data_IF_324901512231
#
_entry.id   IF_324901512231
#
_cell.length_a   1.000
_cell.length_b   1.000
_cell.length_c   1.000
_cell.angle_alpha   90.00
_cell.angle_beta   90.00
_cell.angle_gamma   90.00
#
_symmetry.space_group_name_H-M   'P 1'
#
loop_
_entity.id
_entity.type
_entity.pdbx_description
1 polymer ?
#
# COMPACT_ATOMS: atom_id res chain seq x y z
N UNK A 1 -12.90 7.78 80.43
CA UNK A 1 -13.83 9.11 79.06
C UNK A 1 -12.79 8.32 78.30
N UNK A 2 -13.17 8.18 76.82
CA UNK A 2 -12.51 8.05 75.61
C UNK A 2 -11.94 7.00 75.48
N UNK A 3 -12.95 5.85 74.84
CA UNK A 3 -12.04 4.72 74.27
C UNK A 3 -10.85 4.90 73.30
N UNK A 4 -9.77 3.73 72.97
CA UNK A 4 -9.55 3.40 72.05
C UNK A 4 -9.97 2.81 71.13
N UNK A 5 -10.60 2.76 70.18
CA UNK A 5 -11.31 2.06 68.88
C UNK A 5 -10.56 1.41 68.48
N UNK A 6 -10.95 0.08 67.71
CA UNK A 6 -10.45 -0.80 67.40
C UNK A 6 -10.80 -0.27 65.83
N UNK A 7 -9.77 -0.32 64.47
CA UNK A 7 -10.76 -0.59 63.18
C UNK A 7 -10.29 -1.60 62.81
N UNK A 8 -10.41 -2.53 62.40
CA UNK A 8 -9.95 -3.91 61.65
C UNK A 8 -10.45 -3.31 59.81
N UNK A 9 -9.56 -3.08 59.06
CA UNK A 9 -9.69 -2.94 57.68
C UNK A 9 -9.62 -4.33 56.95
N UNK A 10 -10.21 -4.59 55.52
CA UNK A 10 -10.38 -5.80 55.64
C UNK A 10 -9.41 -6.28 54.19
N UNK A 11 -8.73 -7.76 53.77
CA UNK A 11 -8.40 -8.01 52.33
C UNK A 11 -8.72 -7.96 51.52
N UNK A 12 -8.54 -7.31 50.55
CA UNK A 12 -8.53 -7.68 49.32
C UNK A 12 -7.74 -8.25 48.22
N UNK A 13 -7.93 -9.23 47.35
CA UNK A 13 -6.87 -9.69 46.78
C UNK A 13 -5.66 -9.19 45.72
N UNK A 14 -4.59 -9.68 45.46
CA UNK A 14 -3.74 -9.08 44.66
C UNK A 14 -3.95 -10.40 43.47
N UNK A 15 -4.60 -10.07 42.26
CA UNK A 15 -4.71 -11.26 40.95
C UNK A 15 -3.49 -11.22 40.93
N UNK A 16 -2.80 -12.07 40.48
CA UNK A 16 -1.60 -12.70 39.79
C UNK A 16 -2.13 -12.50 38.02
N UNK A 17 -1.70 -11.48 37.24
CA UNK A 17 -1.47 -11.87 35.72
C UNK A 17 -0.82 -13.05 35.67
N UNK A 18 -1.04 -13.47 34.93
CA UNK A 18 -0.22 -14.89 34.29
C UNK A 18 -0.04 -14.23 33.27
N UNK A 19 1.20 -13.99 33.12
CA UNK A 19 2.15 -13.74 31.96
C UNK A 19 2.52 -15.04 31.05
N UNK A 20 1.84 -15.34 30.13
CA UNK A 20 1.98 -16.53 28.96
C UNK A 20 2.94 -16.39 28.60
N UNK A 21 3.85 -16.87 29.18
CA UNK A 21 5.46 -17.10 28.90
C UNK A 21 5.60 -17.56 27.19
N UNK A 22 5.45 -17.44 26.44
CA UNK A 22 6.64 -17.43 25.07
C UNK A 22 7.70 -18.43 25.82
N UNK A 23 7.49 -19.50 24.99
CA UNK A 23 8.79 -20.79 24.97
C UNK A 23 9.79 -19.64 24.20
N UNK A 24 11.10 -19.24 24.84
CA UNK A 24 12.06 -19.04 23.84
C UNK A 24 12.74 -20.25 23.43
N UNK A 25 12.22 -20.68 21.82
CA UNK A 25 12.56 -21.48 20.85
C UNK A 25 13.46 -20.75 20.23
N UNK A 26 14.83 -20.94 20.54
CA UNK A 26 16.18 -20.51 20.10
C UNK A 26 15.84 -20.02 18.38
N UNK A 27 15.65 -19.31 17.54
CA UNK A 27 15.32 -19.43 16.03
C UNK A 27 16.18 -18.44 15.58
N UNK A 28 17.45 -18.35 15.83
CA UNK A 28 17.91 -17.65 14.67
C UNK A 28 18.76 -16.13 14.97
N UNK A 29 18.90 -15.79 16.35
CA UNK A 29 19.40 -14.34 16.66
C UNK A 29 20.37 -13.78 16.32
N UNK A 30 21.19 -13.75 15.41
CA UNK A 30 21.70 -13.48 13.93
C UNK A 30 22.07 -11.90 13.83
N UNK A 31 21.27 -11.04 14.42
CA UNK A 31 21.20 -9.60 14.12
C UNK A 31 20.28 -8.73 15.25
N UNK A 32 20.10 -7.61 15.03
CA UNK A 32 19.83 -6.42 15.94
C UNK A 32 17.99 -5.58 14.84
N UNK A 33 16.87 -5.83 15.30
CA UNK A 33 16.22 -5.41 14.81
C UNK A 33 15.79 -4.17 15.19
N UNK A 34 15.65 -3.30 13.81
CA UNK A 34 15.29 -1.90 14.01
C UNK A 34 14.05 -1.53 13.09
N UNK A 35 13.05 -1.00 13.17
CA UNK A 35 11.73 -0.71 12.59
C UNK A 35 11.45 -2.11 12.03
N UNK A 36 11.38 -3.59 12.93
CA UNK A 36 11.06 -4.52 11.60
C UNK A 36 11.73 -5.34 10.91
N UNK A 37 12.91 -4.69 10.26
CA UNK A 37 13.81 -4.95 9.67
C UNK A 37 15.16 -5.37 10.38
N UNK A 38 15.45 -6.75 10.35
CA UNK A 38 16.43 -7.69 10.86
C UNK A 38 17.47 -7.30 10.18
N UNK A 39 18.97 -6.85 10.85
CA UNK A 39 20.55 -6.42 10.69
C UNK A 39 21.03 -7.21 11.18
N UNK A 40 22.05 -7.89 10.31
CA UNK A 40 23.13 -8.35 11.18
C UNK A 40 23.90 -8.06 11.61
N UNK A 41 24.57 -8.85 12.77
CA UNK A 41 25.67 -8.32 13.27
C UNK A 41 27.17 -7.81 12.42
N UNK A 42 27.73 -6.71 12.74
CA UNK A 42 28.62 -5.90 11.91
C UNK A 42 28.30 -5.40 10.52
N UNK A 43 27.13 -5.25 10.30
CA UNK A 43 25.97 -4.09 9.38
C UNK A 43 26.23 -2.53 9.96
N UNK A 44 25.86 -1.80 8.80
CA UNK A 44 26.08 -0.57 9.08
C UNK A 44 24.39 -0.61 8.41
N UNK A 45 23.74 0.60 8.88
CA UNK A 45 22.82 1.22 8.45
C UNK A 45 22.20 2.61 8.78
N UNK A 46 21.57 3.42 7.72
CA UNK A 46 21.16 4.88 8.10
C UNK A 46 20.54 5.12 9.96
N UNK A 47 20.53 6.24 10.11
CA UNK A 47 19.87 6.20 11.22
C UNK A 47 18.48 6.93 10.55
N UNK A 48 17.37 7.00 11.49
CA UNK A 48 16.40 7.23 11.08
C UNK A 48 16.10 9.05 10.92
N UNK A 49 17.19 9.89 11.87
CA UNK A 49 17.47 10.92 11.56
C UNK A 49 17.91 11.52 10.24
N UNK A 50 18.41 10.66 9.53
CA UNK A 50 19.15 10.76 8.31
C UNK A 50 20.65 11.26 8.23
N UNK A 51 20.67 11.50 9.18
CA UNK A 51 22.51 12.00 8.75
C UNK A 51 23.50 11.15 10.17
N UNK A 52 22.87 10.28 11.04
CA UNK A 52 23.43 9.46 11.62
C UNK A 52 24.25 7.70 10.72
N UNK A 53 24.89 7.35 11.41
CA UNK A 53 24.89 5.65 10.35
C UNK A 53 25.29 5.16 12.08
N UNK A 54 24.18 4.14 11.94
CA UNK A 54 23.44 3.14 13.02
C UNK A 54 24.68 1.30 12.34
N UNK A 55 25.29 0.92 13.72
CA UNK A 55 26.46 -0.54 13.31
C UNK A 55 25.16 -1.54 14.29
N UNK A 56 24.57 -2.70 13.53
CA UNK A 56 24.63 -3.46 14.73
C UNK A 56 25.51 -4.37 15.11
N UNK A 57 25.60 -4.57 16.60
CA UNK A 57 26.67 -5.06 17.76
C UNK A 57 26.24 -6.29 18.13
N UNK A 58 26.76 -6.81 18.99
CA UNK A 58 26.62 -8.60 20.07
C UNK A 58 25.98 -7.96 20.80
N UNK A 59 25.90 -6.14 21.54
CA UNK A 59 25.71 -5.78 22.36
C UNK A 59 24.05 -4.78 21.92
N UNK A 60 24.14 -4.75 20.97
CA UNK A 60 22.80 -4.13 20.45
C UNK A 60 23.55 -3.32 19.22
N UNK A 61 22.58 -1.92 19.06
CA UNK A 61 21.86 -0.70 17.90
C UNK A 61 23.10 0.34 18.55
N UNK A 62 24.35 0.69 17.66
CA UNK A 62 25.36 1.77 18.50
C UNK A 62 25.55 2.71 17.26
N UNK A 63 24.91 4.13 17.52
CA UNK A 63 25.04 4.98 16.17
C UNK A 63 26.39 5.96 16.83
N UNK A 64 26.37 6.75 15.20
CA UNK A 64 27.06 8.10 15.46
C UNK A 64 26.25 9.10 15.90
N UNK A 65 26.73 9.89 17.10
CA UNK A 65 26.08 11.56 17.34
C UNK A 65 26.82 12.56 16.74
N UNK A 66 25.90 12.71 15.56
CA UNK A 66 26.84 13.54 14.75
C UNK A 66 25.19 14.58 14.58
N UNK A 67 25.44 15.97 14.99
CA UNK A 67 24.20 17.25 14.67
C UNK A 67 24.16 17.14 13.49
N UNK A 68 22.86 16.69 12.71
CA UNK A 68 22.15 16.76 11.63
C UNK A 68 22.08 18.35 11.45
N UNK A 69 22.61 18.57 9.68
CA UNK A 69 22.72 19.99 9.63
C UNK A 69 20.90 19.99 9.01
N UNK A 70 19.93 20.92 9.60
CA UNK A 70 18.88 20.99 8.90
C UNK A 70 18.86 22.33 7.50
N UNK A 71 17.96 21.49 6.58
CA UNK A 71 18.23 22.83 4.82
C UNK A 71 16.39 23.21 5.35
N UNK A 72 16.87 24.52 5.14
CA UNK A 72 15.52 25.95 5.26
C UNK A 72 15.20 26.14 4.10
N UNK A 73 15.57 25.10 2.80
CA UNK A 73 15.39 25.17 1.20
C UNK A 73 14.48 23.65 1.12
N UNK A 74 14.41 22.91 2.32
CA UNK A 74 13.87 21.36 1.77
C UNK A 74 12.39 21.81 1.77
N UNK A 75 11.51 21.62 0.48
CA UNK A 75 10.20 21.63 0.36
C UNK A 75 9.51 20.35 0.89
N UNK A 76 8.45 20.39 2.19
CA UNK A 76 7.77 19.84 3.00
C UNK A 76 6.41 19.82 2.43
N UNK A 77 5.58 19.18 2.87
CA UNK A 77 4.55 18.92 3.08
C UNK A 77 3.95 19.65 4.26
N UNK A 78 2.74 20.38 3.98
CA UNK A 78 1.91 21.56 5.31
C UNK A 78 1.16 20.34 5.72
N UNK A 79 2.08 19.36 7.08
CA UNK A 79 1.12 18.42 7.66
C UNK A 79 2.15 18.77 9.39
N UNK A 80 1.51 19.21 10.27
CA UNK A 80 1.63 18.45 11.33
C UNK A 80 2.27 17.16 11.52
N UNK A 81 3.75 16.91 12.08
CA UNK A 81 4.06 15.67 12.24
C UNK A 81 5.11 15.71 13.23
N UNK A 82 5.16 14.63 13.92
CA UNK A 82 5.91 14.51 15.69
C UNK A 82 7.22 14.04 15.11
N UNK A 83 8.30 14.61 15.85
CA UNK A 83 9.67 13.53 15.54
C UNK A 83 10.23 13.77 17.04
N UNK A 84 10.77 12.73 17.76
CA UNK A 84 11.55 12.72 19.28
C UNK A 84 10.69 13.28 20.07
N UNK A 85 9.42 13.17 20.10
CA UNK A 85 8.13 13.59 20.95
C UNK A 85 7.85 15.18 20.46
N UNK A 86 8.10 15.60 19.56
CA UNK A 86 8.05 16.99 19.66
C UNK A 86 7.42 17.45 18.64
N UNK A 87 6.23 18.18 17.88
CA UNK A 87 5.38 18.45 17.57
C UNK A 87 6.47 19.43 16.41
N UNK A 88 6.14 19.26 14.54
CA UNK A 88 6.43 20.40 14.03
C UNK A 88 5.11 21.10 12.73
N UNK A 89 5.59 21.90 12.13
CA UNK A 89 4.58 22.31 11.49
C UNK A 89 4.36 22.00 10.18
N UNK A 90 5.45 21.15 9.41
CA UNK A 90 5.61 20.44 8.30
C UNK A 90 6.08 19.00 8.33
N UNK A 91 5.87 18.39 7.28
CA UNK A 91 6.54 16.61 6.79
C UNK A 91 7.60 16.49 7.03
N UNK A 92 8.79 17.30 7.04
CA UNK A 92 10.38 17.03 7.59
C UNK A 92 10.80 17.51 8.64
N UNK A 93 9.72 18.47 9.68
CA UNK A 93 10.18 18.49 11.14
C UNK A 93 11.39 19.54 11.20
N UNK A 94 12.05 18.84 11.94
CA UNK A 94 13.47 19.42 12.38
C UNK A 94 14.15 19.21 11.04
N UNK A 95 14.42 18.75 9.83
CA UNK A 95 15.34 18.57 8.91
C UNK A 95 14.91 19.83 7.75
N UNK A 96 13.78 20.38 7.84
CA UNK A 96 13.77 22.10 7.20
C UNK A 96 14.17 23.18 8.50
N UNK A 97 14.62 22.80 9.42
CA UNK A 97 14.96 23.88 10.27
C UNK A 97 13.27 24.49 11.22
N UNK A 98 12.54 23.66 10.84
CA UNK A 98 11.38 23.60 11.75
C UNK A 98 11.50 23.82 12.65
N UNK A 99 10.61 25.08 13.92
CA UNK A 99 10.70 24.85 15.38
C UNK A 99 9.66 24.19 16.24
N UNK A 100 9.77 23.39 16.86
CA UNK A 100 9.08 22.86 17.28
C UNK A 100 7.69 23.28 17.83
N UNK A 101 6.73 23.13 17.67
CA UNK A 101 5.29 23.98 18.35
C UNK A 101 4.23 23.37 18.91
N UNK A 102 4.72 21.88 19.64
CA UNK A 102 4.70 21.21 20.65
C UNK A 102 5.43 20.16 21.25
N UNK A 103 4.95 19.86 22.72
CA UNK A 103 5.61 18.38 22.60
C UNK A 103 4.14 17.67 21.56
N UNK A 104 4.07 16.20 21.13
CA UNK A 104 3.54 15.82 20.30
C UNK A 104 2.56 14.96 21.53
N UNK A 105 1.36 15.29 21.10
CA UNK A 105 -0.19 14.77 21.95
C UNK A 105 0.16 13.25 21.91
N UNK A 106 0.33 12.44 22.88
CA UNK A 106 0.62 11.40 23.29
C UNK A 106 -0.73 10.39 23.19
N UNK A 107 -0.88 10.88 22.80
CA UNK A 107 -2.74 10.06 22.21
C UNK A 107 -3.01 10.91 20.98
N UNK A 108 -3.88 9.97 19.92
CA UNK A 108 -4.45 10.38 18.67
C UNK A 108 -5.08 11.59 18.86
N UNK A 109 -5.43 12.94 17.86
CA UNK A 109 -5.70 13.73 17.68
C UNK A 109 -6.83 13.62 16.33
N UNK A 110 -8.72 13.56 17.44
CA UNK A 110 -9.74 13.40 16.51
C UNK A 110 -9.56 14.58 15.74
N UNK A 111 -8.90 16.05 15.55
CA UNK A 111 -9.30 16.89 14.29
C UNK A 111 -7.93 16.72 13.57
N UNK A 112 -7.45 15.93 13.39
CA UNK A 112 -6.38 15.66 12.35
C UNK A 112 -7.42 14.91 10.81
N UNK A 113 -6.77 15.86 10.40
CA UNK A 113 -7.84 15.83 9.03
C UNK A 113 -6.74 14.74 7.78
N UNK A 114 -7.30 13.60 7.60
CA UNK A 114 -7.16 11.86 7.22
C UNK A 114 -7.75 11.63 5.44
N UNK A 115 -7.06 11.13 4.43
CA UNK A 115 -7.63 10.32 3.15
C UNK A 115 -8.43 10.04 3.46
N UNK A 116 -9.23 9.62 2.85
CA UNK A 116 -10.24 8.25 2.82
C UNK A 116 -10.00 7.36 2.32
N UNK A 117 -8.84 6.44 2.67
CA UNK A 117 -8.27 5.17 1.81
C UNK A 117 -7.76 4.59 3.12
N UNK A 118 -8.11 3.50 2.99
CA UNK A 118 -7.82 2.09 3.70
C UNK A 118 -6.55 1.79 3.88
N UNK A 119 -5.87 2.12 5.48
CA UNK A 119 -4.23 1.86 5.57
C UNK A 119 -4.01 1.33 6.55
N UNK A 120 -3.00 0.56 6.45
CA UNK A 120 -2.84 -0.63 7.35
C UNK A 120 -1.12 0.29 8.26
N UNK A 121 -1.29 0.34 9.23
CA UNK A 121 -0.56 0.51 10.39
C UNK A 121 -0.14 -0.95 10.97
N UNK A 122 1.19 -1.54 11.16
CA UNK A 122 1.41 -2.83 11.71
C UNK A 122 0.58 -3.35 11.29
N UNK A 123 0.01 -4.77 12.36
CA UNK A 123 -1.21 -5.22 11.56
C UNK A 123 -2.32 -5.28 11.54
N UNK A 124 -3.02 -3.94 11.75
CA UNK A 124 -4.35 -3.47 12.06
C UNK A 124 -4.43 -2.58 10.27
N UNK A 125 -5.79 -2.46 9.79
CA UNK A 125 -6.35 -2.00 9.24
C UNK A 125 -7.05 -1.09 9.97
N UNK A 126 -7.00 0.65 9.43
CA UNK A 126 -7.23 2.00 9.41
C UNK A 126 -8.39 2.31 8.24
N UNK A 127 -9.44 3.04 8.35
CA UNK A 127 -10.66 3.64 7.24
C UNK A 127 -9.70 4.66 6.77
N UNK A 128 -8.66 5.25 7.62
CA UNK A 128 -8.03 6.70 6.91
C UNK A 128 -6.80 6.53 7.12
N UNK A 129 -5.85 7.23 5.60
CA UNK A 129 -4.55 7.76 6.14
C UNK A 129 -3.74 7.89 6.88
N UNK A 130 -4.31 8.18 8.10
CA UNK A 130 -3.40 8.72 9.75
C UNK A 130 -3.45 7.01 10.68
N UNK A 131 -4.64 6.39 10.63
CA UNK A 131 -5.10 5.52 11.06
C UNK A 131 -4.89 5.65 12.30
N UNK A 132 -4.46 5.49 13.78
CA UNK A 132 -4.59 5.74 14.66
C UNK A 132 -3.99 6.99 15.30
N UNK A 133 -3.49 8.06 14.53
CA UNK A 133 -3.22 8.90 15.05
C UNK A 133 -4.34 9.93 14.53
N UNK A 134 -5.08 9.69 14.17
CA UNK A 134 -6.60 10.56 13.98
C UNK A 134 -7.34 10.15 15.13
N UNK A 135 -7.03 8.62 15.80
CA UNK A 135 -8.53 8.20 16.63
C UNK A 135 -9.32 7.40 15.85
N UNK A 136 -8.92 6.61 14.44
CA UNK A 136 -9.67 5.76 14.10
C UNK A 136 -9.63 4.24 14.68
N UNK A 137 -11.12 4.10 15.15
CA UNK A 137 -10.33 2.46 15.38
C UNK A 137 -10.43 1.28 14.19
N UNK A 138 -9.45 0.87 14.48
CA UNK A 138 -9.29 -0.35 13.55
C UNK A 138 -10.32 -1.38 12.82
N UNK A 139 -10.71 -1.31 11.63
CA UNK A 139 -11.65 -2.09 11.26
C UNK A 139 -11.10 -3.50 10.75
N UNK A 140 -10.20 -3.84 11.47
CA UNK A 140 -9.48 -5.28 10.50
C UNK A 140 -8.37 -5.76 11.07
N UNK A 141 -7.47 -6.78 10.71
CA UNK A 141 -6.74 -7.00 10.60
C UNK A 141 -5.70 -6.45 8.99
N UNK A 142 -4.54 -6.55 8.97
CA UNK A 142 -3.64 -6.08 7.92
C UNK A 142 -4.03 -7.72 7.19
N UNK A 143 -4.59 -7.49 5.80
CA UNK A 143 -4.17 -9.12 5.42
C UNK A 143 -4.43 -8.92 3.88
N UNK A 144 -3.91 -9.68 3.01
CA UNK A 144 -4.21 -9.27 0.99
C UNK A 144 -5.65 -9.02 0.96
N UNK A 145 -5.58 -7.71 0.49
CA UNK A 145 -6.68 -6.42 -0.03
C UNK A 145 -7.95 -7.44 -0.55
N UNK A 146 -8.22 -8.63 -0.07
CA UNK A 146 -9.50 -8.84 -1.08
C UNK A 146 -10.99 -8.96 0.13
N UNK A 147 -12.00 -8.61 -0.24
CA UNK A 147 -12.93 -8.25 -0.02
C UNK A 147 -14.01 -9.29 -0.66
N UNK A 148 -14.59 -10.30 0.35
CA UNK A 148 -15.30 -11.79 0.05
C UNK A 148 -17.15 -11.14 -0.39
N UNK A 149 -17.32 -9.69 -0.01
CA UNK A 149 -18.70 -9.30 -0.18
C UNK A 149 -18.57 -8.16 -1.59
N UNK A 150 -17.23 -8.49 -2.11
CA UNK A 150 -17.00 -7.45 -3.41
C UNK A 150 -17.86 -8.10 -4.33
N UNK A 151 -19.18 -7.52 -5.23
CA UNK A 151 -19.79 -8.38 -5.90
C UNK A 151 -18.95 -8.05 -7.33
N UNK A 152 -18.66 -9.23 -8.46
CA UNK A 152 -17.97 -9.76 -8.84
C UNK A 152 -18.73 -9.94 -10.35
N UNK A 153 -18.65 -10.13 -11.51
CA UNK A 153 -18.83 -10.16 -13.11
C UNK A 153 -18.48 -11.79 -13.12
N UNK A 154 -19.43 -12.86 -13.29
CA UNK A 154 -19.17 -14.25 -13.45
C UNK A 154 -18.22 -14.40 -14.52
N UNK A 155 -16.82 -14.44 -14.83
CA UNK A 155 -15.69 -13.90 -15.82
C UNK A 155 -14.78 -14.75 -15.56
N UNK A 156 -13.92 -15.89 -16.59
CA UNK A 156 -12.93 -16.49 -15.99
C UNK A 156 -11.80 -15.33 -16.56
N UNK A 157 -10.66 -15.12 -15.48
CA UNK A 157 -10.26 -13.77 -15.75
C UNK A 157 -8.43 -13.83 -15.07
N UNK A 158 -7.51 -13.41 -16.17
CA UNK A 158 -6.01 -13.70 -15.40
C UNK A 158 -5.37 -12.79 -14.56
N UNK A 159 -5.05 -13.36 -13.48
CA UNK A 159 -4.06 -12.06 -12.70
C UNK A 159 -2.63 -12.79 -12.03
N UNK A 160 -1.83 -11.87 -12.44
CA UNK A 160 -0.58 -12.62 -12.51
C UNK A 160 -0.16 -14.06 -12.31
N UNK A 161 -0.66 -14.69 -13.66
CA UNK A 161 -0.71 -15.56 -14.17
C UNK A 161 -1.29 -17.14 -13.55
N UNK A 162 -2.52 -16.62 -12.98
CA UNK A 162 -2.94 -17.62 -12.01
C UNK A 162 -5.01 -16.99 -12.23
N UNK A 163 -5.76 -17.93 -13.07
CA UNK A 163 -6.88 -17.84 -13.62
C UNK A 163 -7.46 -17.91 -12.24
N UNK A 164 -8.68 -17.00 -12.44
CA UNK A 164 -9.56 -16.87 -11.16
C UNK A 164 -11.27 -16.75 -12.18
N UNK A 165 -12.06 -17.40 -11.11
CA UNK A 165 -13.69 -17.40 -11.87
C UNK A 165 -14.36 -16.42 -11.99
N UNK A 166 -14.06 -15.09 -11.31
CA UNK A 166 -14.54 -13.72 -11.66
C UNK A 166 -13.80 -12.61 -12.41
N UNK A 167 -14.37 -11.28 -11.99
CA UNK A 167 -14.15 -10.05 -12.63
C UNK A 167 -12.79 -9.62 -11.75
N UNK A 168 -12.56 -9.83 -10.78
CA UNK A 168 -12.06 -9.37 -9.23
C UNK A 168 -10.91 -10.13 -8.86
N UNK A 169 -10.52 -11.18 -9.69
CA UNK A 169 -9.57 -12.45 -9.31
C UNK A 169 -9.97 -12.21 -7.07
N UNK A 170 -8.35 -12.17 -7.45
CA UNK A 170 -7.86 -11.96 -5.64
C UNK A 170 -8.86 -11.18 -4.98
N UNK A 171 -8.93 -9.81 -5.58
CA UNK A 171 -9.51 -9.00 -5.07
C UNK A 171 -10.88 -9.25 -4.32
N UNK A 172 -11.77 -10.58 -4.51
CA UNK A 172 -13.22 -10.43 -3.87
C UNK A 172 -12.88 -12.03 -2.99
N UNK A 173 -11.48 -12.51 -2.63
CA UNK A 173 -11.14 -13.58 -2.21
C UNK A 173 -11.54 -14.82 -2.86
N UNK A 174 -11.41 -15.00 -4.29
CA UNK A 174 -11.67 -16.12 -4.90
C UNK A 174 -10.19 -16.85 -4.75
N UNK A 175 -10.09 -17.98 -4.83
CA UNK A 175 -9.33 -18.71 -5.07
C UNK A 175 -8.80 -18.99 -6.78
N UNK A 176 -7.61 -19.11 -7.06
CA UNK A 176 -7.28 -19.48 -8.04
C UNK A 176 -7.73 -20.94 -8.76
N UNK A 177 -8.36 -20.82 -9.69
CA UNK A 177 -8.80 -22.17 -10.61
C UNK A 177 -7.73 -22.70 -11.66
N UNK A 178 -7.21 -21.91 -11.76
CA UNK A 178 -5.97 -22.73 -12.63
C UNK A 178 -4.99 -21.83 -12.91
N UNK A 179 -3.73 -22.16 -13.81
CA UNK A 179 -2.82 -21.57 -14.18
C UNK A 179 -3.58 -20.22 -15.67
N UNK A 180 -3.20 -19.30 -16.39
CA UNK A 180 -3.62 -18.83 -17.18
C UNK A 180 -2.96 -19.52 -18.74
N UNK A 181 -4.02 -19.59 -19.32
CA UNK A 181 -3.49 -20.35 -20.57
C UNK A 181 -2.84 -19.60 -21.64
N UNK A 182 -1.63 -20.17 -21.92
CA UNK A 182 -0.47 -18.63 -22.35
C UNK A 182 -1.08 -18.73 -24.10
N UNK A 183 -1.93 -19.40 -24.14
CA UNK A 183 -2.96 -19.38 -25.85
C UNK A 183 -4.03 -18.51 -25.39
N UNK A 184 -4.90 -18.39 -26.86
CA UNK A 184 -6.07 -17.80 -26.87
C UNK A 184 -7.14 -18.71 -26.45
N UNK A 185 -8.34 -18.21 -25.39
CA UNK A 185 -9.70 -18.17 -24.79
C UNK A 185 -10.62 -18.42 -26.11
N UNK A 186 -11.41 -19.20 -26.99
CA UNK A 186 -12.24 -19.02 -28.15
C UNK A 186 -13.73 -18.88 -27.29
N UNK A 187 -13.54 -18.92 -25.49
CA UNK A 187 -14.89 -18.38 -25.20
C UNK A 187 -14.91 -17.02 -24.29
N UNK A 188 -13.61 -16.75 -24.43
CA UNK A 188 -13.40 -15.25 -23.97
C UNK A 188 -14.74 -14.55 -25.05
N UNK A 189 -15.66 -13.73 -24.02
CA UNK A 189 -16.31 -12.58 -24.43
C UNK A 189 -16.02 -10.88 -24.51
N UNK A 190 -16.13 -10.74 -25.80
CA UNK A 190 -15.21 -9.44 -26.82
C UNK A 190 -16.23 -8.45 -26.84
N UNK A 191 -15.65 -7.10 -26.83
CA UNK A 191 -16.90 -6.73 -26.94
C UNK A 191 -16.38 -6.04 -28.39
N UNK A 192 -17.75 -6.07 -29.53
CA UNK A 192 -18.38 -5.99 -30.83
C UNK A 192 -17.45 -4.23 -31.20
N UNK A 193 -16.21 -4.14 -31.10
CA UNK A 193 -15.39 -3.05 -31.62
C UNK A 193 -13.87 -3.29 -32.32
N UNK A 194 -13.90 -2.52 -33.81
CA UNK A 194 -12.67 -3.28 -34.23
C UNK A 194 -11.24 -2.31 -33.71
N UNK A 195 -11.07 -3.59 -32.65
CA UNK A 195 -9.41 -2.93 -32.72
C UNK A 195 -7.87 -3.41 -32.95
N UNK A 196 -7.27 -2.55 -32.71
CA UNK A 196 -5.29 -2.88 -33.43
C UNK A 196 -4.78 -3.41 -32.26
N UNK A 197 -4.31 -4.72 -32.39
CA UNK A 197 -3.36 -5.45 -31.19
C UNK A 197 -1.99 -5.79 -32.21
N UNK A 198 -0.82 -4.78 -31.73
CA UNK A 198 0.29 -4.72 -32.53
C UNK A 198 -0.16 -3.96 -33.93
N UNK A 199 0.59 -4.71 -34.87
CA UNK A 199 0.15 -4.11 -36.66
C UNK A 199 -0.89 -4.45 -37.14
N UNK A 200 -1.68 -5.33 -36.20
CA UNK A 200 -2.75 -6.33 -36.67
C UNK A 200 -4.31 -5.74 -36.31
N UNK A 201 -5.11 -5.55 -37.42
CA UNK A 201 -6.35 -5.66 -36.88
C UNK A 201 -7.58 -6.24 -36.85
N UNK A 202 -8.30 -6.97 -35.51
CA UNK A 202 -9.21 -7.66 -35.05
C UNK A 202 -10.83 -7.05 -35.32
N UNK A 203 -11.57 -7.81 -35.47
CA UNK A 203 -12.86 -7.44 -35.49
C UNK A 203 -13.31 -7.05 -34.03
N UNK A 204 -12.80 -7.38 -32.63
CA UNK A 204 -13.30 -7.31 -31.72
C UNK A 204 -12.35 -6.64 -30.51
N UNK A 205 -12.35 -6.37 -29.13
CA UNK A 205 -12.11 -5.75 -28.14
C UNK A 205 -10.78 -6.54 -27.46
N UNK A 206 -11.07 -8.36 -28.29
CA UNK A 206 -9.50 -9.06 -27.24
C UNK A 206 -8.83 -9.48 -28.48
N UNK A 207 -9.17 -9.60 -29.32
CA UNK A 207 -8.10 -9.47 -30.97
C UNK A 207 -7.68 -10.88 -30.81
N UNK A 208 -6.40 -10.97 -30.46
CA UNK A 208 -5.86 -12.32 -30.56
C UNK A 208 -5.74 -13.39 -29.68
N UNK A 209 -6.47 -12.46 -28.70
CA UNK A 209 -6.77 -13.84 -27.38
C UNK A 209 -8.36 -14.39 -27.17
N UNK A 210 -8.63 -13.92 -27.78
CA UNK A 210 -10.29 -14.46 -28.10
C UNK A 210 -9.84 -15.95 -29.18
N UNK A 211 -8.84 -16.24 -29.73
CA UNK A 211 -8.61 -16.87 -30.91
C UNK A 211 -9.42 -16.70 -32.50
N UNK A 212 -9.54 -14.80 -32.50
CA UNK A 212 -9.87 -14.19 -33.75
C UNK A 212 -8.66 -14.61 -34.50
N UNK A 213 -8.90 -14.57 -35.98
CA UNK A 213 -8.02 -14.00 -36.90
C UNK A 213 -8.48 -12.79 -36.97
N UNK A 214 -6.92 -12.08 -37.53
CA UNK A 214 -7.35 -10.48 -38.13
C UNK A 214 -7.57 -10.53 -39.30
N UNK A 215 -8.45 -8.94 -39.13
CA UNK A 215 -9.12 -8.84 -40.25
C UNK A 215 -8.55 -7.96 -41.25
N UNK A 216 -7.18 -7.63 -40.78
CA UNK A 216 -6.29 -6.26 -41.21
C UNK A 216 -5.12 -5.85 -40.85
N UNK A 217 -4.72 -5.10 -41.65
CA UNK A 217 -2.66 -4.17 -41.01
C UNK A 217 -4.03 -3.38 -40.40
N UNK A 218 -3.27 -2.81 -39.10
CA UNK A 218 -3.62 -1.31 -38.49
C UNK A 218 -3.37 -0.33 -39.44
N UNK A 219 -4.53 0.24 -40.19
CA UNK A 219 -4.19 1.38 -40.98
C UNK A 219 -3.43 2.51 -40.16
N UNK A 220 -1.89 2.98 -40.58
CA UNK A 220 -1.33 3.86 -40.34
C UNK A 220 -1.80 5.45 -40.51
N UNK A 221 -3.24 5.40 -41.37
CA UNK A 221 -3.84 6.65 -41.38
C UNK A 221 -5.12 6.19 -40.02
N UNK A 222 -5.24 7.01 -38.95
CA UNK A 222 -6.28 6.93 -37.92
C UNK A 222 -7.48 7.81 -38.84
N UNK A 223 -8.53 7.00 -38.37
CA UNK A 223 -10.00 7.44 -38.80
C UNK A 223 -10.43 8.29 -37.74
N UNK A 224 -10.17 9.49 -37.93
CA UNK A 224 -11.24 10.52 -36.76
C UNK A 224 -12.78 10.37 -36.39
N UNK A 225 -13.46 9.40 -37.73
CA UNK A 225 -14.66 9.14 -37.35
C UNK A 225 -15.19 7.80 -37.06
N UNK A 226 -13.98 7.18 -36.15
CA UNK A 226 -13.83 5.74 -35.51
C UNK A 226 -14.36 5.85 -34.12
N UNK A 227 -15.71 5.09 -33.94
CA UNK A 227 -16.08 5.40 -32.30
C UNK A 227 -15.79 4.38 -31.49
N UNK A 228 -15.53 5.17 -30.43
CA UNK A 228 -14.39 4.47 -29.61
C UNK A 228 -15.19 4.06 -28.12
N UNK A 229 -14.80 3.42 -27.96
CA UNK A 229 -15.19 3.08 -25.67
C UNK A 229 -14.29 4.41 -25.26
N UNK A 230 -14.93 5.07 -24.22
CA UNK A 230 -13.26 6.21 -23.44
C UNK A 230 -12.99 5.24 -22.55
N UNK A 231 -12.36 4.26 -22.55
CA UNK A 231 -11.81 3.67 -21.43
C UNK A 231 -10.07 3.78 -21.50
N UNK A 232 -9.61 4.29 -20.91
CA UNK A 232 -8.05 4.33 -20.83
C UNK A 232 -7.39 3.44 -21.17
N UNK A 233 -7.00 3.34 -22.19
CA UNK A 233 -6.35 1.94 -22.95
C UNK A 233 -4.30 2.17 -23.35
N UNK A 234 -3.76 1.18 -22.90
CA UNK A 234 -2.46 1.13 -23.18
C UNK A 234 -2.27 0.75 -25.08
N UNK A 235 -1.46 1.22 -25.67
CA UNK A 235 -1.43 0.64 -27.03
C UNK A 235 0.42 0.99 -27.16
N UNK A 236 1.22 -0.47 -27.32
CA UNK A 236 2.50 -0.53 -26.95
C UNK A 236 2.69 0.22 -25.41
N UNK A 237 3.81 1.03 -25.56
CA UNK A 237 3.95 1.60 -23.73
C UNK A 237 3.40 3.29 -23.64
N UNK A 238 2.59 3.19 -24.74
CA UNK A 238 1.75 4.66 -24.28
C UNK A 238 0.22 4.59 -23.94
N UNK A 239 -0.15 5.48 -23.67
CA UNK A 239 -1.18 5.49 -22.52
C UNK A 239 -2.35 6.28 -23.52
N UNK A 240 -3.26 6.13 -23.84
CA UNK A 240 -4.69 6.84 -24.74
C UNK A 240 -6.04 6.88 -24.04
N UNK A 241 -6.52 7.81 -24.31
CA UNK A 241 -7.93 7.95 -23.64
C UNK A 241 -8.79 7.54 -24.23
N UNK A 242 -9.10 6.40 -25.37
CA UNK A 242 -9.93 5.81 -25.58
C UNK A 242 -9.60 4.21 -25.70
N UNK A 243 -10.46 3.71 -26.30
CA UNK A 243 -10.27 2.26 -26.18
C UNK A 243 -9.89 1.73 -27.84
N UNK A 244 -9.31 3.14 -28.62
CA UNK A 244 -8.75 2.84 -30.55
C UNK A 244 -7.13 3.47 -30.18
N UNK A 245 -6.90 4.24 -29.27
CA UNK A 245 -6.07 4.73 -28.94
C UNK A 245 -5.54 5.35 -30.69
N UNK A 246 -4.13 4.89 -31.01
CA UNK A 246 -3.75 5.82 -32.56
C UNK A 246 -5.29 5.42 -33.54
N UNK A 247 -5.36 4.75 -33.44
CA UNK A 247 -6.68 4.29 -34.76
C UNK A 247 -7.79 5.00 -34.77
N UNK A 248 -8.04 5.73 -34.16
CA UNK A 248 -9.42 7.23 -33.80
C UNK A 248 -8.10 8.66 -33.63
N UNK A 249 -7.46 8.99 -34.17
CA UNK A 249 -6.27 10.06 -34.24
C UNK A 249 -6.27 10.54 -33.10
N UNK A 250 -5.89 9.53 -31.93
CA UNK A 250 -5.83 10.31 -30.08
C UNK A 250 -4.38 10.44 -30.49
N UNK A 251 -4.28 11.59 -29.56
CA UNK A 251 -2.87 11.46 -29.05
C UNK A 251 -2.69 10.70 -27.57
N UNK A 252 -1.12 10.37 -27.27
CA UNK A 252 -1.26 9.49 -26.27
C UNK A 252 -0.76 10.22 -24.93
N UNK A 253 -1.68 10.11 -23.54
CA UNK A 253 -1.64 10.81 -22.52
C UNK A 253 -0.29 10.61 -21.82
N UNK A 254 0.57 9.64 -21.71
CA UNK A 254 1.50 9.30 -21.36
C UNK A 254 2.09 7.67 -21.26
N UNK A 255 3.21 7.52 -20.59
CA UNK A 255 3.50 6.21 -20.50
C UNK A 255 2.50 4.88 -19.54
N UNK A 256 2.18 3.82 -20.00
CA UNK A 256 1.65 2.93 -19.82
C UNK A 256 2.01 2.51 -18.09
N UNK A 257 1.01 2.77 -16.82
CA UNK A 257 1.95 1.80 -15.67
C UNK A 257 2.30 3.40 -14.70
N UNK A 258 2.07 4.32 -15.16
CA UNK A 258 2.37 5.46 -13.74
C UNK A 258 1.21 5.55 -12.49
#
# INVERSE_FOLDING_TARGET
MLALFALVTPVLAGAKDEGCGGDVTVGSDDGCEVDGVVHDYGSNFPSSDGCNTCSCTEEGVACTEMACACDPELVCDLAITCFDGLEYPTGCGPANCDEPIGECSSGCDPTLICGDALTCFGDLLYPTTCGPANCDEPIGKCGPTCDPNLGCGEAETCFGDLLYPTTCGPANCDEPIGECSSGCDPTLICGDAVTCFGDLLYPTTCGPANCEEPIGECSATCDPTLTCDTAITCFGDLLYPTGCGPANCDEPIGPCGE
#
